data_IF_699394159974
#
_entry.id   IF_699394159974
#
_cell.length_a   1.000
_cell.length_b   1.000
_cell.length_c   1.000
_cell.angle_alpha   90.00
_cell.angle_beta   90.00
_cell.angle_gamma   90.00
#
_symmetry.space_group_name_H-M   'P 1'
#
loop_
_entity.id
_entity.type
_entity.pdbx_description
1 polymer ?
#
# COMPACT_ATOMS: atom_id res chain seq x y z
N UNK A 1 -1.72 9.50 -7.63
CA UNK A 1 -0.94 8.26 -8.41
C UNK A 1 -0.01 8.50 -7.57
N UNK A 2 1.53 9.74 -7.23
CA UNK A 2 2.40 9.82 -6.35
C UNK A 2 2.58 9.30 -4.98
N UNK A 3 1.48 9.08 -4.41
CA UNK A 3 1.32 8.81 -3.05
C UNK A 3 1.14 7.20 -2.99
N UNK A 4 0.51 6.48 -3.98
CA UNK A 4 0.87 5.01 -3.71
C UNK A 4 2.23 4.62 -4.43
N UNK A 5 2.49 5.33 -5.57
CA UNK A 5 4.41 4.90 -5.59
C UNK A 5 4.98 5.17 -4.52
N UNK A 6 4.86 6.60 -3.90
CA UNK A 6 5.70 6.23 -2.58
C UNK A 6 5.46 5.52 -1.69
N UNK A 7 4.56 5.18 -1.36
CA UNK A 7 4.31 3.40 -0.02
C UNK A 7 4.43 2.49 -0.73
N UNK A 8 4.82 2.20 -1.96
CA UNK A 8 4.92 1.19 -2.83
C UNK A 8 6.78 1.19 -2.73
N UNK A 9 7.50 2.56 -2.48
CA UNK A 9 8.84 2.78 -2.66
C UNK A 9 9.21 2.21 -1.61
N UNK A 10 8.62 3.17 -0.58
CA UNK A 10 8.85 2.30 0.75
C UNK A 10 9.54 0.96 1.05
N UNK A 11 8.39 0.53 0.94
CA UNK A 11 8.34 -1.36 0.68
C UNK A 11 9.25 -2.40 0.20
N UNK A 12 9.48 -1.49 -1.28
CA UNK A 12 10.61 -2.22 -1.99
C UNK A 12 12.26 -1.79 -1.61
N UNK A 13 12.52 -0.42 -0.63
CA UNK A 13 13.61 -0.17 -0.45
C UNK A 13 13.64 -0.71 0.92
N UNK A 14 12.61 -1.53 1.84
CA UNK A 14 13.05 -2.03 3.15
C UNK A 14 12.66 -1.14 4.00
N UNK A 15 11.94 -0.55 3.74
CA UNK A 15 11.54 0.39 4.81
C UNK A 15 12.90 1.63 5.06
N UNK A 16 12.70 2.33 6.12
CA UNK A 16 13.68 3.41 7.03
C UNK A 16 15.07 2.65 7.80
N UNK A 17 15.12 1.16 7.02
CA UNK A 17 15.79 0.24 7.61
C UNK A 17 17.57 0.87 7.38
N UNK A 18 18.29 0.33 7.85
CA UNK A 18 20.05 1.16 7.72
C UNK A 18 20.08 -0.29 6.96
N UNK A 19 21.30 0.34 5.82
CA UNK A 19 21.72 -0.25 4.27
C UNK A 19 22.89 -1.69 5.38
N UNK A 20 23.19 -1.79 6.67
CA UNK A 20 23.83 -2.34 7.56
C UNK A 20 22.59 -3.87 8.20
N UNK A 21 21.45 -2.98 8.21
CA UNK A 21 21.14 -4.38 8.67
C UNK A 21 19.94 -4.98 7.77
N UNK A 22 20.48 -6.56 7.90
CA UNK A 22 19.52 -7.77 7.40
C UNK A 22 17.78 -7.72 7.70
N UNK A 23 17.21 -7.42 6.31
CA UNK A 23 15.55 -7.70 6.77
C UNK A 23 15.48 -9.18 6.51
N UNK A 24 14.28 -9.86 7.12
CA UNK A 24 14.22 -10.62 7.09
C UNK A 24 12.50 -10.88 5.58
N UNK A 25 12.10 -11.75 5.29
CA UNK A 25 11.18 -12.17 4.00
C UNK A 25 9.76 -11.78 5.14
N UNK A 26 9.92 -12.07 6.63
CA UNK A 26 8.56 -12.04 7.80
C UNK A 26 8.39 -9.96 7.57
N UNK A 27 9.65 -9.55 7.59
CA UNK A 27 9.43 -7.86 8.26
C UNK A 27 9.07 -7.44 7.20
N UNK A 28 9.33 -7.88 5.44
CA UNK A 28 8.86 -7.06 4.47
C UNK A 28 7.41 -7.44 4.36
N UNK A 29 7.13 -8.47 4.59
CA UNK A 29 5.64 -8.90 5.05
C UNK A 29 5.01 -8.01 5.70
N UNK A 30 5.66 -7.32 6.90
CA UNK A 30 4.70 -7.22 8.22
C UNK A 30 4.96 -5.15 7.42
N UNK A 31 5.59 -4.99 6.58
CA UNK A 31 5.98 -3.66 6.30
C UNK A 31 5.31 -3.38 4.78
N UNK A 32 4.97 -4.16 4.02
CA UNK A 32 4.20 -4.01 2.87
C UNK A 32 2.52 -4.39 3.66
N UNK A 33 2.01 -5.04 4.62
CA UNK A 33 0.98 -5.31 4.96
C UNK A 33 0.61 -3.57 5.54
N UNK A 34 1.46 -3.23 6.24
CA UNK A 34 1.14 -1.84 6.90
C UNK A 34 0.91 -0.84 6.05
N UNK A 35 1.54 -0.77 5.25
CA UNK A 35 1.59 0.28 4.37
C UNK A 35 -0.03 0.25 3.34
N UNK A 36 -0.03 -1.21 2.90
CA UNK A 36 -1.34 -1.67 2.24
C UNK A 36 -1.93 -0.94 3.10
N UNK A 37 -2.55 -1.70 4.35
CA UNK A 37 -3.77 -1.03 4.90
C UNK A 37 -3.71 0.28 5.20
N UNK A 38 -2.52 1.27 5.28
CA UNK A 38 -3.14 2.53 5.03
C UNK A 38 -3.23 3.30 4.09
N UNK A 39 -3.23 2.47 3.22
CA UNK A 39 -3.68 2.91 1.57
C UNK A 39 -5.03 2.36 1.31
N UNK A 40 -5.30 1.16 1.93
CA UNK A 40 -6.67 1.13 1.91
C UNK A 40 -7.71 1.94 2.34
N UNK A 41 -7.42 2.32 4.27
CA UNK A 41 -8.25 3.23 4.81
C UNK A 41 -8.28 4.66 3.93
N UNK A 42 -7.83 4.83 2.69
CA UNK A 42 -7.72 5.71 2.46
C UNK A 42 -9.52 6.09 1.97
N UNK A 43 -9.97 7.87 2.05
CA UNK A 43 -11.53 7.76 1.79
C UNK A 43 -11.71 7.68 0.01
N UNK A 44 -10.76 7.92 -0.85
CA UNK A 44 -11.17 7.86 -2.15
C UNK A 44 -11.00 6.14 -2.49
N UNK A 45 -10.14 5.26 -1.85
CA UNK A 45 -9.72 4.15 -2.15
C UNK A 45 -10.88 3.12 -1.88
N UNK A 46 -11.51 3.83 -0.33
CA UNK A 46 -12.91 3.39 -0.03
C UNK A 46 -13.76 3.35 -1.05
N UNK A 47 -13.70 4.58 -1.40
CA UNK A 47 -15.00 5.12 -2.34
C UNK A 47 -15.09 4.31 -3.74
N UNK A 48 -14.01 3.70 -4.46
CA UNK A 48 -13.39 3.01 -5.09
C UNK A 48 -13.68 1.81 -5.00
N UNK A 49 -13.60 1.31 -3.74
CA UNK A 49 -14.00 -0.44 -3.69
C UNK A 49 -15.40 -0.07 -3.33
N UNK A 50 -16.22 0.06 -2.97
CA UNK A 50 -17.51 0.28 -2.19
C UNK A 50 -18.66 0.76 -4.14
N UNK A 51 -17.65 1.29 -4.54
CA UNK A 51 -18.43 1.67 -5.76
C UNK A 51 -17.88 0.55 -6.98
N UNK A 52 -16.96 -0.16 -7.08
CA UNK A 52 -16.57 -1.41 -7.63
C UNK A 52 -17.58 -3.15 -6.97
N UNK A 53 -17.69 -2.64 -5.38
CA UNK A 53 -18.50 -3.84 -5.05
C UNK A 53 -20.07 -3.39 -5.64
N UNK A 54 -20.51 -2.41 -5.25
CA UNK A 54 -21.95 -2.05 -6.20
C UNK A 54 -22.67 -2.16 -7.43
N UNK A 55 -21.56 -1.68 -8.19
CA UNK A 55 -21.58 -1.68 -9.65
C UNK A 55 -21.23 -2.34 -10.57
N UNK A 56 -20.18 -3.59 -9.94
CA UNK A 56 -19.15 -4.39 -10.65
C UNK A 56 -18.26 -3.73 -11.82
N UNK A 57 -18.59 -2.34 -11.71
CA UNK A 57 -17.35 -1.41 -12.78
C UNK A 57 -16.19 -0.71 -11.59
N UNK A 58 -15.28 -0.45 -12.00
CA UNK A 58 -14.19 -0.08 -11.45
C UNK A 58 -14.52 2.12 -11.57
N UNK A 59 -14.64 2.80 -10.72
CA UNK A 59 -14.59 4.11 -10.57
C UNK A 59 -13.62 4.56 -11.05
N UNK A 60 -13.53 5.17 -12.51
CA UNK A 60 -12.49 5.97 -12.95
C UNK A 60 -13.35 7.56 -12.55
N UNK A 61 -12.27 7.99 -11.55
CA UNK A 61 -11.54 9.40 -11.78
C UNK A 61 -10.91 10.10 -12.62
#
# INVERSE_FOLDING_TARGET
DVHVGREVAMVLTGGDTDVTEELTERDLLKLEQKHFVALAKQPKTLARLEHMLSTNKPLRN
#
